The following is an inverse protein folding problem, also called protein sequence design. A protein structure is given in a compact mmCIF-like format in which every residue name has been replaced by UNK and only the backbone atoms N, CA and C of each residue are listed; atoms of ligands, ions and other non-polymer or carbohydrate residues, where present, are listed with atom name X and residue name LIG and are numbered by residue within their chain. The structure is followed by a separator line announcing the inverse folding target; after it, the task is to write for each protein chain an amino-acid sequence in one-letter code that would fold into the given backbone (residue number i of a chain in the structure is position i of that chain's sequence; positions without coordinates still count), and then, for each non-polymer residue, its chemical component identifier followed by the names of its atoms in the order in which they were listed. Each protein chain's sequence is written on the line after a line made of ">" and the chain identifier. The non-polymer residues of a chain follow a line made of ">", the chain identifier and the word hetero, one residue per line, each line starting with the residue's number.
data_IF_657228926371
#
_entry.id   IF_657228926371
#
_cell.length_a   1.000
_cell.length_b   1.000
_cell.length_c   1.000
_cell.angle_alpha   90.00
_cell.angle_beta   90.00
_cell.angle_gamma   90.00
#
_symmetry.space_group_name_H-M   'P 1'
#
loop_
_entity.id
_entity.type
_entity.pdbx_description
1 polymer ?
#
# COMPACT_ATOMS: atom_id res chain seq x y z
N UNK A 1 -1.18 29.33 5.11
CA UNK A 1 -2.49 28.10 4.61
C UNK A 1 -2.82 27.12 5.61
N UNK A 2 -3.83 27.35 6.41
CA UNK A 2 -3.94 26.51 7.34
C UNK A 2 -5.08 25.52 6.69
N UNK A 3 -4.25 24.25 6.97
CA UNK A 3 -4.78 22.74 5.88
C UNK A 3 -5.78 22.60 7.07
N UNK A 4 -7.10 22.66 6.87
CA UNK A 4 -8.25 21.97 7.87
C UNK A 4 -8.40 20.67 7.57
N UNK A 5 -8.30 19.75 8.78
CA UNK A 5 -8.79 18.04 8.41
C UNK A 5 -10.09 17.95 7.96
N UNK A 6 -10.83 18.00 7.09
CA UNK A 6 -12.07 17.19 6.22
C UNK A 6 -11.83 15.98 6.08
N UNK A 7 -13.12 15.54 7.29
CA UNK A 7 -13.23 14.15 7.34
C UNK A 7 -14.57 13.81 6.57
N UNK A 8 -14.54 13.16 5.23
CA UNK A 8 -15.81 12.54 4.20
C UNK A 8 -16.20 11.32 4.93
N UNK A 9 -17.63 11.91 5.50
CA UNK A 9 -18.33 10.56 5.97
C UNK A 9 -19.11 9.74 4.21
N UNK A 10 -17.94 8.38 4.43
CA UNK A 10 -18.60 7.47 3.19
C UNK A 10 -19.86 6.57 3.46
N UNK A 11 -21.03 6.20 2.67
CA UNK A 11 -21.97 6.03 2.43
C UNK A 11 -22.26 5.16 1.29
N UNK A 12 -20.97 3.81 1.68
CA UNK A 12 -21.11 3.31 0.14
C UNK A 12 -22.34 2.84 0.11
N UNK A 13 -22.75 2.37 -1.38
CA UNK A 13 -23.46 1.20 -1.72
C UNK A 13 -22.91 -0.07 -1.13
N UNK A 14 -23.44 -1.76 -1.89
CA UNK A 14 -22.99 -2.64 -1.98
C UNK A 14 -22.15 -2.89 -2.52
N UNK A 15 -22.19 -2.20 -4.10
CA UNK A 15 -21.11 -2.70 -5.37
C UNK A 15 -20.00 -1.74 -4.92
N UNK A 16 -20.22 -0.40 -4.32
CA UNK A 16 -18.99 0.27 -3.60
C UNK A 16 -18.17 -0.34 -2.41
N UNK A 17 -19.04 -1.17 -1.39
CA UNK A 17 -18.39 -1.55 -0.48
C UNK A 17 -17.48 -3.02 -0.89
N UNK A 18 -17.66 -3.49 -1.99
CA UNK A 18 -17.00 -4.51 -2.48
C UNK A 18 -15.23 -4.02 -2.75
N UNK A 19 -15.80 -2.86 -3.86
CA UNK A 19 -14.36 -2.26 -4.70
C UNK A 19 -13.95 -1.76 -3.41
N UNK A 20 -14.29 -0.99 -2.47
CA UNK A 20 -13.06 -1.01 -1.24
C UNK A 20 -12.39 -1.82 -0.68
N UNK A 21 -13.24 -3.15 -0.05
CA UNK A 21 -12.73 -4.42 0.16
C UNK A 21 -11.59 -5.08 -0.39
N UNK A 22 -11.77 -4.78 -1.86
CA UNK A 22 -10.99 -5.44 -2.83
C UNK A 22 -9.76 -4.58 -3.24
N UNK A 23 -9.58 -3.00 -2.95
CA UNK A 23 -8.51 -2.50 -3.11
C UNK A 23 -7.94 -3.10 -1.67
N UNK A 24 -8.79 -2.44 -0.32
CA UNK A 24 -8.00 -2.54 0.78
C UNK A 24 -7.20 -4.19 0.47
N UNK A 25 -7.73 -5.30 0.33
CA UNK A 25 -7.11 -6.24 -0.06
C UNK A 25 -5.85 -6.34 -0.94
N UNK A 26 -5.93 -5.98 -2.18
CA UNK A 26 -4.75 -5.48 -3.00
C UNK A 26 -3.58 -4.82 -2.26
N UNK A 27 -4.06 -3.38 -1.67
CA UNK A 27 -3.34 -2.78 -1.01
C UNK A 27 -2.02 -3.89 0.11
N UNK A 28 -3.16 -4.73 1.01
CA UNK A 28 -1.98 -5.17 1.94
C UNK A 28 -1.05 -6.54 0.87
N UNK A 29 -1.72 -7.31 0.05
CA UNK A 29 -1.00 -8.11 -0.63
C UNK A 29 0.57 -7.41 -1.31
N UNK A 30 0.48 -5.93 -2.07
CA UNK A 30 1.26 -5.26 -2.99
C UNK A 30 2.66 -5.01 -1.15
N UNK A 31 1.55 -4.61 -0.22
CA UNK A 31 2.55 -3.88 0.60
C UNK A 31 3.28 -5.53 1.71
N UNK A 32 2.79 -6.32 1.40
CA UNK A 32 3.83 -7.77 1.86
C UNK A 32 4.19 -8.42 0.98
N UNK A 33 3.87 -7.97 -0.25
CA UNK A 33 5.28 -8.65 -1.64
C UNK A 33 6.72 -7.25 -1.31
N UNK A 34 6.14 -6.00 -1.24
CA UNK A 34 7.04 -4.89 -1.16
C UNK A 34 8.16 -5.25 0.10
N UNK A 35 7.36 -5.65 1.77
CA UNK A 35 8.11 -5.97 2.98
C UNK A 35 8.79 -7.50 2.22
N UNK A 36 8.17 -8.78 2.02
CA UNK A 36 9.51 -9.96 1.95
C UNK A 36 10.55 -9.05 0.83
N UNK A 37 10.16 -8.33 -0.38
CA UNK A 37 11.31 -8.15 -1.33
C UNK A 37 12.43 -7.18 -0.32
N UNK A 38 11.97 -6.70 0.48
CA UNK A 38 13.32 -5.68 1.07
C UNK A 38 13.56 -6.24 2.24
N UNK A 39 13.01 -7.51 2.60
CA UNK A 39 13.75 -8.30 3.48
C UNK A 39 14.73 -9.33 2.79
N UNK A 40 13.77 -9.73 1.95
CA UNK A 40 15.15 -10.64 1.13
C UNK A 40 15.91 -9.95 0.70
N UNK A 41 15.90 -8.69 0.08
CA UNK A 41 17.41 -8.13 -0.57
C UNK A 41 17.99 -7.80 0.82
N UNK A 42 17.67 -7.17 1.32
CA UNK A 42 18.71 -7.33 2.45
C UNK A 42 19.63 -8.26 3.23
N UNK A 43 19.00 -9.68 3.37
CA UNK A 43 19.20 -11.14 3.36
C UNK A 43 20.24 -11.59 2.16
N UNK A 44 19.88 -11.19 1.05
CA UNK A 44 20.92 -11.67 0.14
C UNK A 44 21.77 -11.12 -0.72
N UNK A 45 21.79 -9.88 -0.40
CA UNK A 45 22.32 -8.43 -1.34
C UNK A 45 22.86 -7.74 -0.05
N UNK A 46 22.59 -7.52 0.83
CA UNK A 46 23.03 -6.72 2.30
C UNK A 46 22.69 -5.64 1.66
N UNK A 47 21.91 -5.09 1.10
CA UNK A 47 21.17 -3.84 0.71
C UNK A 47 20.02 -3.33 1.40
N UNK A 48 19.73 -1.76 1.43
CA UNK A 48 18.43 -1.57 1.69
C UNK A 48 17.76 -0.90 0.49
N UNK A 49 16.59 -1.54 -0.15
CA UNK A 49 15.67 -1.22 -1.06
C UNK A 49 15.20 0.24 -0.69
N UNK A 50 15.10 1.45 -1.64
CA UNK A 50 13.98 2.51 -1.64
C UNK A 50 13.00 2.66 -2.23
N UNK A 51 12.12 3.45 -1.74
CA UNK A 51 10.85 3.67 -2.54
C UNK A 51 10.88 3.27 -4.50
N UNK A 52 11.92 4.04 -4.85
CA UNK A 52 11.81 3.89 -6.06
C UNK A 52 12.14 2.78 -6.94
N UNK A 53 13.48 1.47 -6.04
CA UNK A 53 13.76 0.74 -6.52
C UNK A 53 12.52 -0.37 -6.75
N UNK A 54 11.74 -0.24 -5.32
CA UNK A 54 10.52 -1.20 -5.18
C UNK A 54 9.68 -1.26 -6.37
N UNK A 55 9.56 0.44 -6.79
CA UNK A 55 8.22 0.61 -7.78
C UNK A 55 8.80 0.39 -9.04
N UNK A 56 10.08 0.49 -9.44
CA UNK A 56 10.75 0.06 -11.12
C UNK A 56 10.93 -1.37 -11.08
N UNK A 57 10.44 -2.38 -10.01
CA UNK A 57 10.59 -3.47 -10.09
C UNK A 57 10.04 -4.83 -11.23
#
# INVERSE_FOLDING_TARGET
>A
MTTLRQTFRLYPNQNQQRQLFKARRWHQYIYNACLAGRKHAWETEGRSLKYFDQQNK
#
